data_IF_786312719520
#
_entry.id   IF_786312719520
#
_cell.length_a   1.000
_cell.length_b   1.000
_cell.length_c   1.000
_cell.angle_alpha   90.00
_cell.angle_beta   90.00
_cell.angle_gamma   90.00
#
_symmetry.space_group_name_H-M   'P 1'
#
loop_
_entity.id
_entity.type
_entity.pdbx_description
1 polymer ?
#
# COMPACT_ATOMS: atom_id res chain seq x y z
N UNK A 1 26.41 1.50 17.47
CA UNK A 1 25.44 0.27 17.68
C UNK A 1 25.18 0.44 19.47
N UNK A 2 23.81 0.71 19.39
CA UNK A 2 23.15 0.28 20.47
C UNK A 2 22.97 -1.23 20.79
N UNK A 3 23.85 -1.36 21.66
CA UNK A 3 23.74 -3.35 22.30
C UNK A 3 21.97 -3.36 23.10
N UNK A 4 21.23 -2.18 23.77
CA UNK A 4 20.16 -2.00 24.26
C UNK A 4 18.92 -1.16 23.26
N UNK A 5 19.41 -1.17 21.98
CA UNK A 5 18.69 -0.66 21.08
C UNK A 5 18.27 -0.91 19.90
N UNK A 6 17.21 -1.19 19.02
CA UNK A 6 16.65 -2.03 17.79
C UNK A 6 17.59 -1.29 16.94
N UNK A 7 17.85 -2.14 15.89
CA UNK A 7 18.43 -1.11 14.56
C UNK A 7 17.17 -0.59 13.90
N UNK A 8 17.65 0.66 12.92
CA UNK A 8 17.03 0.93 12.10
C UNK A 8 15.70 -0.10 11.65
N UNK A 9 16.30 -1.24 10.57
CA UNK A 9 15.50 -1.37 10.05
C UNK A 9 14.07 -2.00 11.60
N UNK A 10 14.49 -2.77 12.32
CA UNK A 10 13.62 -3.33 13.33
C UNK A 10 12.78 -2.45 13.99
N UNK A 11 13.56 -1.17 14.15
CA UNK A 11 11.92 -0.08 14.40
C UNK A 11 11.18 0.09 13.61
N UNK A 12 11.21 -0.10 11.96
CA UNK A 12 10.53 0.20 11.41
C UNK A 12 9.69 -1.14 11.33
N UNK A 13 10.01 -2.26 11.23
CA UNK A 13 9.46 -3.39 11.29
C UNK A 13 8.56 -3.45 12.50
N UNK A 14 8.48 -2.93 13.50
CA UNK A 14 7.78 -3.14 14.67
C UNK A 14 7.12 -1.84 14.63
N UNK A 15 6.79 -0.87 13.79
CA UNK A 15 5.78 -0.39 13.23
C UNK A 15 4.83 -0.63 12.56
N UNK A 16 4.81 -2.16 11.47
CA UNK A 16 4.18 -2.32 11.25
C UNK A 16 3.32 -3.41 11.42
N UNK A 17 1.81 -3.47 11.33
CA UNK A 17 1.30 -4.44 12.02
C UNK A 17 1.42 -5.83 12.31
N UNK A 18 0.98 -6.15 13.61
CA UNK A 18 0.90 -7.67 13.89
C UNK A 18 0.22 -8.86 13.81
N UNK A 19 0.67 -9.73 13.33
CA UNK A 19 -0.70 -11.19 12.91
C UNK A 19 0.13 -12.26 13.96
N UNK A 20 -1.01 -13.09 14.02
CA UNK A 20 -0.14 -13.98 14.28
C UNK A 20 0.09 -15.58 13.20
N UNK A 21 -0.21 -15.18 12.14
CA UNK A 21 0.25 -15.96 10.81
C UNK A 21 -0.39 -14.99 9.60
N UNK A 22 0.52 -15.31 8.52
CA UNK A 22 0.46 -14.71 7.54
C UNK A 22 -1.12 -14.60 6.34
N UNK A 23 -1.57 -16.01 7.06
CA UNK A 23 -2.91 -15.89 6.44
C UNK A 23 -4.05 -14.67 7.10
N UNK A 24 -3.60 -14.41 8.33
CA UNK A 24 -4.70 -13.51 9.10
C UNK A 24 -4.14 -12.06 8.76
N UNK A 25 -3.26 -11.48 8.60
CA UNK A 25 -2.32 -11.12 8.01
C UNK A 25 -3.17 -10.59 6.27
N UNK A 26 -3.33 -11.55 5.82
CA UNK A 26 -3.32 -11.38 4.15
C UNK A 26 -4.97 -11.26 4.49
N UNK A 27 -5.71 -11.18 5.24
CA UNK A 27 -6.92 -11.41 5.38
C UNK A 27 -7.18 -10.18 5.68
N UNK A 28 -6.51 -9.05 6.36
CA UNK A 28 -6.76 -7.81 6.97
C UNK A 28 -6.27 -7.12 6.28
N UNK A 29 -5.23 -7.66 5.86
CA UNK A 29 -4.41 -6.14 4.97
C UNK A 29 -4.94 -6.14 3.43
N UNK A 30 -5.51 -7.08 2.75
CA UNK A 30 -6.11 -6.99 1.52
C UNK A 30 -7.59 -6.14 1.63
N UNK A 31 -8.24 -6.49 3.05
CA UNK A 31 -9.68 -5.55 3.11
C UNK A 31 -9.06 -4.42 3.31
N UNK A 32 -8.29 -3.83 4.28
CA UNK A 32 -7.41 -2.47 4.39
C UNK A 32 -7.31 -2.13 2.77
N UNK A 33 -7.03 -2.36 2.28
CA UNK A 33 -6.44 -2.46 1.08
C UNK A 33 -7.67 -2.05 -0.11
N UNK A 34 -8.68 -2.65 0.27
CA UNK A 34 -9.86 -2.63 -0.33
C UNK A 34 -10.61 -1.35 0.27
N UNK A 35 -10.59 -1.07 1.28
CA UNK A 35 -11.42 -0.20 1.91
C UNK A 35 -10.80 1.10 1.29
N UNK A 36 -9.44 1.57 1.77
CA UNK A 36 -8.86 2.19 1.05
C UNK A 36 -8.77 2.80 -0.36
N UNK A 37 -8.81 1.77 -1.56
CA UNK A 37 -9.19 2.24 -2.80
C UNK A 37 -11.09 2.51 -3.16
N UNK A 38 -11.65 1.95 -2.06
CA UNK A 38 -13.26 2.35 -2.17
C UNK A 38 -13.30 3.84 -1.78
N UNK A 39 -12.39 3.89 -0.26
CA UNK A 39 -12.53 5.26 0.10
C UNK A 39 -11.87 6.58 -1.11
N UNK A 40 -10.69 6.57 -1.21
CA UNK A 40 -9.80 7.62 -2.57
C UNK A 40 -11.11 7.33 -3.91
N UNK A 41 -11.41 6.58 -4.37
CA UNK A 41 -12.62 6.61 -5.75
C UNK A 41 -13.89 7.03 -5.20
N UNK A 42 -14.05 7.43 -4.06
CA UNK A 42 -15.63 7.70 -3.33
C UNK A 42 -15.22 8.93 -3.38
N UNK A 43 -14.21 9.32 -2.92
CA UNK A 43 -13.58 10.85 -2.69
C UNK A 43 -13.27 12.12 -3.67
N UNK A 44 -12.98 10.94 -4.52
CA UNK A 44 -11.79 11.84 -5.43
C UNK A 44 -11.86 11.03 -6.98
N UNK A 45 -12.57 9.78 -7.46
CA UNK A 45 -12.61 9.31 -8.25
C UNK A 45 -13.07 9.66 -9.42
N UNK A 46 -14.56 10.73 -9.61
CA UNK A 46 -14.92 11.43 -10.43
C UNK A 46 -14.17 12.81 -10.40
N UNK A 47 -13.86 13.19 -9.53
CA UNK A 47 -13.49 14.63 -9.46
C UNK A 47 -11.88 14.74 -10.21
N UNK A 48 -11.03 13.59 -9.99
CA UNK A 48 -9.82 13.58 -10.43
C UNK A 48 -9.50 12.79 -11.58
N UNK A 49 -10.68 12.15 -11.93
CA UNK A 49 -10.85 11.09 -12.83
C UNK A 49 -9.70 9.70 -12.71
N UNK A 50 -9.84 9.39 -11.60
CA UNK A 50 -8.89 8.02 -11.26
C UNK A 50 -9.46 6.92 -11.97
N UNK A 51 -8.55 6.42 -13.15
CA UNK A 51 -8.66 5.50 -14.23
C UNK A 51 -7.88 4.14 -13.72
N UNK A 52 -6.55 4.28 -12.68
CA UNK A 52 -5.34 3.71 -12.54
C UNK A 52 -4.65 4.04 -13.78
N UNK A 53 -4.32 5.04 -14.54
CA UNK A 53 -3.44 5.34 -15.61
C UNK A 53 -2.24 5.89 -14.88
N UNK A 54 -1.19 6.51 -15.61
CA UNK A 54 -0.13 7.23 -14.93
C UNK A 54 -0.81 8.69 -14.89
N UNK A 55 -1.40 8.87 -15.64
CA UNK A 55 -1.85 10.44 -15.72
C UNK A 55 -2.91 10.41 -14.02
N UNK A 56 -3.23 9.64 -14.20
CA UNK A 56 -3.99 10.11 -12.62
C UNK A 56 -3.80 9.65 -11.74
N UNK A 57 -2.24 9.20 -11.70
CA UNK A 57 -1.84 9.30 -10.40
C UNK A 57 -0.62 10.76 -10.69
N UNK A 58 -0.75 11.52 -11.68
CA UNK A 58 -0.13 12.70 -11.43
C UNK A 58 -1.06 14.00 -11.32
N UNK A 59 -2.14 13.53 -11.51
CA UNK A 59 -3.47 13.86 -10.79
C UNK A 59 -3.80 14.41 -9.02
N UNK A 60 -3.72 12.92 -9.07
CA UNK A 60 -3.57 12.39 -7.38
C UNK A 60 -2.63 13.43 -6.64
N UNK A 61 -1.53 13.09 -7.11
CA UNK A 61 -0.43 13.81 -6.39
C UNK A 61 -0.68 15.57 -6.59
N UNK A 62 -0.72 15.84 -7.81
CA UNK A 62 -1.28 17.58 -7.51
C UNK A 62 -2.00 18.06 -6.60
N UNK A 63 -3.06 17.22 -6.54
CA UNK A 63 -4.45 17.46 -5.95
C UNK A 63 -3.91 17.65 -4.02
N UNK A 64 -3.04 16.49 -4.19
CA UNK A 64 -2.50 16.30 -2.53
C UNK A 64 -1.67 17.50 -2.10
N UNK A 65 -0.78 18.09 -2.93
CA UNK A 65 0.20 18.90 -2.83
C UNK A 65 -0.67 20.34 -2.68
N UNK A 66 -1.13 20.83 -3.71
CA UNK A 66 -2.11 22.02 -3.82
C UNK A 66 -3.22 21.97 -2.80
N UNK A 67 -3.78 20.87 -1.95
CA UNK A 67 -4.59 20.81 -0.77
C UNK A 67 -3.76 20.53 0.49
N UNK A 68 -2.25 21.23 0.64
CA UNK A 68 -1.68 20.77 2.17
C UNK A 68 -1.06 19.88 2.41
N UNK A 69 -0.84 18.25 1.42
CA UNK A 69 -0.76 17.44 2.18
C UNK A 69 -1.91 16.94 2.96
N UNK A 70 -3.15 16.58 2.57
CA UNK A 70 -4.08 16.27 3.64
C UNK A 70 -3.69 15.12 4.24
N UNK A 71 -4.03 14.97 5.72
CA UNK A 71 -3.57 13.75 6.44
C UNK A 71 -5.11 12.84 6.31
N UNK A 72 -6.31 13.35 6.62
CA UNK A 72 -7.09 12.54 6.49
C UNK A 72 -7.99 12.45 5.38
N UNK A 73 -9.25 11.67 5.13
CA UNK A 73 -10.58 12.23 4.14
C UNK A 73 -11.35 12.44 5.50
N UNK A 74 -12.30 13.36 5.01
CA UNK A 74 -13.51 13.51 5.75
C UNK A 74 -14.41 12.67 6.83
N UNK A 75 -13.81 11.21 6.00
CA UNK A 75 -14.80 10.00 6.70
C UNK A 75 -13.42 9.04 7.71
N UNK A 76 -12.20 9.73 7.93
CA UNK A 76 -11.37 9.36 9.08
C UNK A 76 -10.47 8.94 8.44
N UNK A 77 -10.75 8.27 6.95
CA UNK A 77 -9.62 7.26 6.40
C UNK A 77 -8.06 8.23 5.85
N UNK A 78 -6.86 7.59 5.81
CA UNK A 78 -5.81 7.96 5.96
C UNK A 78 -5.08 8.80 4.11
N UNK A 79 -5.05 9.58 4.06
CA UNK A 79 -4.95 9.96 2.63
C UNK A 79 -3.61 9.25 2.31
N UNK A 80 -2.46 9.27 2.77
CA UNK A 80 -1.01 8.68 2.79
C UNK A 80 -1.25 7.09 2.21
N UNK A 81 -2.03 7.01 3.06
CA UNK A 81 -2.06 5.05 3.02
C UNK A 81 -3.01 4.71 1.57
N UNK A 82 -3.89 5.81 1.29
CA UNK A 82 -4.85 5.27 0.31
C UNK A 82 -3.75 5.56 -0.88
N UNK A 83 -3.37 6.81 -1.01
CA UNK A 83 -2.55 7.02 -2.11
C UNK A 83 -1.61 5.63 -2.59
N UNK A 84 -0.90 5.26 -1.74
CA UNK A 84 0.10 4.25 -1.69
C UNK A 84 -0.99 3.03 -2.00
N UNK A 85 -2.31 3.09 -1.65
CA UNK A 85 -2.42 1.78 -2.46
C UNK A 85 -3.15 1.80 -3.47
N UNK A 86 -3.02 3.36 -4.05
CA UNK A 86 -4.08 3.53 -5.52
C UNK A 86 -2.47 3.24 -6.43
N UNK A 87 -1.35 3.62 -5.74
CA UNK A 87 -0.13 3.38 -6.87
C UNK A 87 0.05 1.97 -7.06
N UNK A 88 0.21 1.17 -5.83
CA UNK A 88 0.10 -0.29 -6.14
C UNK A 88 -0.67 -0.65 -7.07
N UNK A 89 -2.12 0.09 -6.98
CA UNK A 89 -3.14 -0.90 -7.92
C UNK A 89 -3.09 -0.80 -9.11
N UNK A 90 -2.43 1.12 -9.54
CA UNK A 90 -1.57 0.77 -10.61
C UNK A 90 -0.70 0.51 -11.57
N UNK A 91 0.07 0.04 -10.12
CA UNK A 91 1.44 -0.96 -11.01
C UNK A 91 0.93 -2.28 -11.33
N UNK A 92 -0.30 -2.78 -10.85
CA UNK A 92 -0.64 -3.65 -10.89
C UNK A 92 -1.30 -4.63 -12.14
N UNK A 93 -1.82 -2.92 -12.50
CA UNK A 93 -3.15 -3.10 -13.74
C UNK A 93 -2.21 -2.84 -15.11
N UNK A 94 -1.01 -2.08 -14.58
CA UNK A 94 -0.02 -1.55 -15.88
C UNK A 94 0.90 -2.52 -16.23
N UNK A 95 1.32 -3.62 -15.26
CA UNK A 95 2.31 -4.47 -15.72
C UNK A 95 2.74 -5.24 -14.75
N UNK A 96 3.48 -6.72 -14.84
CA UNK A 96 2.82 -7.38 -14.16
C UNK A 96 3.65 -7.47 -12.57
N UNK A 97 2.84 -7.05 -12.02
CA UNK A 97 2.72 -6.55 -10.43
C UNK A 97 1.64 -7.49 -9.88
N UNK A 98 1.87 -8.17 -8.59
CA UNK A 98 0.94 -8.45 -8.14
C UNK A 98 1.12 -8.07 -6.67
N UNK A 99 -0.16 -7.98 -5.66
CA UNK A 99 0.21 -8.00 -4.05
C UNK A 99 0.41 -8.88 -3.30
N UNK A 100 0.42 -8.60 -2.63
CA UNK A 100 1.61 -9.62 -1.75
C UNK A 100 1.72 -9.11 0.12
N UNK A 101 1.79 -9.94 0.72
CA UNK A 101 1.82 -10.11 1.89
C UNK A 101 2.72 -10.61 2.83
N UNK A 102 3.92 -9.94 2.98
CA UNK A 102 4.86 -10.68 3.53
C UNK A 102 5.68 -10.46 5.41
N UNK A 103 6.14 -11.78 6.27
CA UNK A 103 6.47 -11.20 7.39
C UNK A 103 7.96 -10.69 6.79
N UNK A 104 8.30 -9.21 7.55
CA UNK A 104 9.09 -8.35 7.51
C UNK A 104 9.68 -9.08 8.55
N UNK A 105 11.46 -9.32 7.67
CA UNK A 105 12.55 -10.22 7.85
C UNK A 105 13.33 -9.49 9.21
N UNK A 106 13.02 -8.19 9.56
CA UNK A 106 13.72 -7.87 11.02
C UNK A 106 12.68 -7.51 11.81
N UNK A 107 11.49 -8.56 11.77
CA UNK A 107 10.51 -7.71 12.77
C UNK A 107 9.57 -9.38 13.37
N UNK A 108 9.64 -10.15 13.30
CA UNK A 108 9.05 -11.33 13.51
C UNK A 108 7.40 -10.89 13.91
N UNK A 109 6.96 -11.74 13.20
CA UNK A 109 5.23 -11.34 13.72
C UNK A 109 4.55 -10.13 13.29
N UNK A 110 5.52 -9.50 12.45
CA UNK A 110 4.79 -7.91 11.91
C UNK A 110 4.83 -8.26 10.44
N UNK A 111 3.85 -7.39 9.47
CA UNK A 111 3.67 -7.65 8.28
C UNK A 111 3.42 -6.99 7.33
N UNK A 112 4.25 -6.80 6.18
CA UNK A 112 3.88 -5.47 5.14
C UNK A 112 3.08 -6.45 4.20
N UNK A 113 2.27 -4.82 3.20
CA UNK A 113 1.96 -5.16 1.93
C UNK A 113 2.13 -4.63 1.12
N UNK A 114 2.56 -5.17 -0.15
CA UNK A 114 3.16 -4.19 -1.08
C UNK A 114 2.46 -4.98 -2.41
N UNK A 115 3.61 -4.38 -3.84
CA UNK A 115 3.19 -5.16 -4.86
C UNK A 115 4.53 -5.50 -5.31
N UNK A 116 4.76 -7.02 -5.28
CA UNK A 116 6.27 -7.26 -6.48
C UNK A 116 5.43 -7.45 -7.73
N UNK A 117 6.54 -7.92 -8.35
CA UNK A 117 6.70 -8.07 -10.14
C UNK A 117 6.63 -9.75 -9.85
N UNK A 118 5.52 -9.98 -10.73
CA UNK A 118 5.20 -11.62 -10.52
C UNK A 118 6.02 -12.22 -11.45
N UNK A 119 7.07 -13.51 -11.09
CA UNK A 119 7.36 -14.10 -12.11
C UNK A 119 6.98 -14.20 -13.73
N UNK A 120 8.01 -14.38 -14.16
CA UNK A 120 6.97 -14.82 -15.27
C UNK A 120 6.84 -16.34 -15.17
N UNK A 121 5.93 -16.79 -16.10
CA UNK A 121 5.56 -17.88 -16.05
C UNK A 121 6.83 -18.86 -17.02
N UNK A 122 6.98 -20.31 -15.94
CA UNK A 122 7.81 -20.73 -17.00
C UNK A 122 6.90 -21.09 -18.18
N UNK A 123 8.49 -21.20 -19.09
CA UNK A 123 7.90 -21.36 -20.30
C UNK A 123 7.75 -23.04 -20.79
N UNK A 124 6.81 -23.46 -21.32
CA UNK A 124 6.38 -24.93 -21.82
C UNK A 124 6.78 -25.21 -22.78
N UNK A 125 7.08 -25.69 -23.08
CA UNK A 125 8.32 -27.03 -24.37
C UNK A 125 7.50 -27.61 -24.26
#
# INVERSE_FOLDING_TARGET
MSQYGLTVAQQFGTSLPEYSSVGEAERNLYRERDDALQEISLHLGETLRLDYSAESLKRLERWYFENGCPQNFNSGGAVAAAMGFYFGETLRRSAQFAWIVKEFAFAKGHYEIGVSRAPLPPVSM
#
